data_IF_702423892462
#
_entry.id   IF_702423892462
#
_cell.length_a   1.000
_cell.length_b   1.000
_cell.length_c   1.000
_cell.angle_alpha   90.00
_cell.angle_beta   90.00
_cell.angle_gamma   90.00
#
_symmetry.space_group_name_H-M   'P 1'
#
loop_
_entity.id
_entity.type
_entity.pdbx_description
1 polymer ?
#
# COMPACT_ATOMS: atom_id res chain seq x y z
N UNK A 1 30.65 7.47 26.99
CA UNK A 1 28.97 7.18 26.35
C UNK A 1 28.08 8.15 27.12
N UNK A 2 28.34 7.93 28.49
CA UNK A 2 26.98 8.55 29.31
C UNK A 2 27.03 9.90 29.06
N UNK A 3 28.32 10.91 29.10
CA UNK A 3 27.77 12.18 28.32
C UNK A 3 27.57 12.77 27.12
N UNK A 4 27.71 12.04 26.02
CA UNK A 4 27.00 11.70 24.75
C UNK A 4 25.66 11.56 24.87
N UNK A 5 24.93 10.60 25.38
CA UNK A 5 23.78 10.23 25.56
C UNK A 5 23.18 11.86 26.10
N UNK A 6 23.85 12.29 27.21
CA UNK A 6 23.34 13.60 27.80
C UNK A 6 23.51 14.52 27.18
N UNK A 7 23.86 14.51 26.42
CA UNK A 7 24.17 15.75 25.06
C UNK A 7 22.69 15.37 24.56
N UNK A 8 22.55 14.19 23.96
CA UNK A 8 21.29 13.77 22.81
C UNK A 8 20.39 14.34 23.60
N UNK A 9 20.16 14.08 24.88
CA UNK A 9 18.79 14.25 25.81
C UNK A 9 18.50 15.63 26.33
N UNK A 10 19.71 16.67 26.17
CA UNK A 10 19.96 17.93 26.00
C UNK A 10 19.68 18.76 24.52
N UNK A 11 19.88 18.03 23.42
CA UNK A 11 19.68 18.66 22.54
C UNK A 11 18.07 18.11 22.10
N UNK A 12 17.42 17.27 22.41
CA UNK A 12 16.03 17.03 22.55
C UNK A 12 15.60 17.75 23.44
N UNK A 13 15.76 18.66 24.22
CA UNK A 13 15.28 19.34 25.51
C UNK A 13 15.22 20.75 24.51
N UNK A 14 16.22 21.31 23.62
CA UNK A 14 16.13 22.37 22.85
C UNK A 14 15.28 22.18 22.14
N UNK A 15 15.12 21.54 21.05
CA UNK A 15 14.29 21.21 20.28
C UNK A 15 12.60 20.92 20.70
N UNK A 16 11.92 20.48 21.55
CA UNK A 16 11.37 20.72 22.69
C UNK A 16 10.65 22.17 23.29
N UNK A 17 11.70 22.90 23.29
CA UNK A 17 12.13 24.34 23.62
C UNK A 17 11.41 25.28 22.36
N UNK A 18 12.02 24.71 21.67
CA UNK A 18 11.85 25.43 20.26
C UNK A 18 13.07 26.48 19.30
N UNK A 19 14.21 26.04 20.18
CA UNK A 19 15.79 26.29 19.87
C UNK A 19 16.00 25.45 18.81
N UNK A 20 15.19 24.98 17.84
CA UNK A 20 15.84 24.39 16.64
C UNK A 20 17.10 24.74 15.92
N UNK A 21 17.63 26.11 15.74
CA UNK A 21 18.85 26.04 15.46
C UNK A 21 20.04 25.57 16.52
N UNK A 22 19.73 25.56 17.37
CA UNK A 22 20.70 25.46 18.92
C UNK A 22 20.73 23.69 18.45
N UNK A 23 19.49 22.96 18.89
CA UNK A 23 19.08 21.70 18.39
C UNK A 23 19.73 21.14 17.34
N UNK A 24 19.71 21.75 16.87
CA UNK A 24 20.49 20.92 15.10
C UNK A 24 21.81 20.89 15.19
N UNK A 25 22.58 22.12 15.49
CA UNK A 25 23.94 22.09 15.99
C UNK A 25 24.76 20.52 16.78
N UNK A 26 23.38 20.72 17.31
CA UNK A 26 24.35 19.28 18.49
C UNK A 26 23.79 18.41 17.85
N UNK A 27 22.50 17.93 17.25
CA UNK A 27 22.81 16.82 16.38
C UNK A 27 23.55 16.20 15.94
N UNK A 28 24.27 17.57 14.68
CA UNK A 28 25.11 17.35 14.03
C UNK A 28 26.46 17.08 14.47
N UNK A 29 26.73 17.33 15.18
CA UNK A 29 27.69 17.35 16.35
C UNK A 29 27.84 15.64 16.71
N UNK A 30 26.89 15.13 17.23
CA UNK A 30 26.37 13.83 17.75
C UNK A 30 25.97 12.79 16.49
N UNK A 31 25.60 13.33 15.79
CA UNK A 31 25.58 12.35 14.59
C UNK A 31 26.86 11.58 14.11
N UNK A 32 28.13 12.65 14.40
CA UNK A 32 29.65 11.66 13.81
C UNK A 32 29.88 10.91 15.14
N UNK A 33 28.99 10.89 16.00
CA UNK A 33 30.01 10.08 17.21
C UNK A 33 29.79 8.77 16.93
N UNK A 34 31.14 7.96 17.15
CA UNK A 34 31.50 6.58 17.18
C UNK A 34 30.22 5.21 17.64
N UNK A 35 29.17 5.75 18.06
CA UNK A 35 28.12 5.05 19.24
C UNK A 35 26.85 5.20 18.06
N UNK A 36 26.54 4.38 17.91
CA UNK A 36 25.37 3.71 17.54
C UNK A 36 23.92 4.83 17.87
N UNK A 37 24.18 4.18 19.50
CA UNK A 37 22.97 4.50 20.40
C UNK A 37 23.38 6.08 20.42
N UNK A 38 23.80 6.84 19.81
CA UNK A 38 24.28 7.91 19.94
C UNK A 38 23.92 8.96 18.34
N UNK A 39 24.45 8.46 17.35
CA UNK A 39 24.59 8.95 16.26
C UNK A 39 23.45 8.13 15.55
N UNK A 40 22.56 7.49 15.49
CA UNK A 40 21.67 7.06 14.75
C UNK A 40 20.20 8.26 15.12
N UNK A 41 20.07 8.43 16.22
CA UNK A 41 18.81 9.39 17.02
C UNK A 41 19.50 10.55 16.46
N UNK A 42 20.78 11.58 16.68
CA UNK A 42 21.33 12.54 16.21
C UNK A 42 20.90 12.81 14.44
N UNK A 43 21.66 11.81 13.84
CA UNK A 43 21.16 11.92 12.43
C UNK A 43 19.80 12.25 12.03
N UNK A 44 18.85 10.88 12.79
CA UNK A 44 17.45 11.25 12.30
C UNK A 44 17.03 12.40 12.69
N UNK A 45 17.36 12.98 13.99
CA UNK A 45 16.46 14.81 14.29
C UNK A 45 17.44 15.72 13.60
N UNK A 46 18.55 15.76 13.34
CA UNK A 46 19.48 16.69 12.19
C UNK A 46 18.27 16.51 10.84
N UNK A 47 18.48 15.10 10.66
CA UNK A 47 18.15 15.40 8.78
C UNK A 47 16.59 16.02 8.83
N UNK A 48 15.73 15.92 9.52
CA UNK A 48 14.25 15.78 9.79
C UNK A 48 13.91 17.71 10.05
N UNK A 49 15.24 18.14 11.00
CA UNK A 49 15.08 19.89 11.28
C UNK A 49 15.73 20.07 10.02
N UNK A 50 16.62 19.91 8.78
CA UNK A 50 17.16 20.21 8.22
C UNK A 50 16.02 20.21 6.87
N UNK A 51 15.26 19.07 6.90
CA UNK A 51 14.26 18.94 6.10
C UNK A 51 12.75 19.92 5.91
N UNK A 52 12.65 20.19 7.52
CA UNK A 52 11.63 20.72 7.61
C UNK A 52 11.78 22.54 7.45
N UNK A 53 13.24 22.74 6.95
CA UNK A 53 13.55 24.23 7.09
C UNK A 53 13.94 24.55 5.44
N UNK A 54 13.78 23.47 4.76
CA UNK A 54 14.32 23.60 3.55
C UNK A 54 15.91 23.27 3.26
N UNK A 55 16.71 22.90 4.01
CA UNK A 55 18.16 22.65 4.16
C UNK A 55 18.74 21.92 3.40
N UNK A 56 17.82 20.56 2.78
CA UNK A 56 17.88 19.43 1.94
C UNK A 56 16.46 18.85 1.60
N UNK A 57 16.94 18.64 0.63
CA UNK A 57 16.03 18.07 -0.47
C UNK A 57 14.75 16.71 0.10
N UNK A 58 13.54 16.64 -0.33
CA UNK A 58 13.18 15.50 -0.05
C UNK A 58 13.98 14.19 -0.05
N UNK A 59 14.47 14.13 -1.38
CA UNK A 59 15.28 12.91 -2.05
C UNK A 59 16.61 12.84 -1.27
N UNK A 60 17.15 13.54 -0.73
CA UNK A 60 18.31 13.95 -0.23
C UNK A 60 18.08 13.46 1.36
N UNK A 61 16.70 13.65 1.93
CA UNK A 61 16.05 13.36 2.85
C UNK A 61 16.09 11.40 3.45
N UNK A 62 15.76 11.05 1.76
CA UNK A 62 15.03 9.86 2.04
C UNK A 62 16.40 9.08 1.89
N UNK A 63 17.40 9.60 0.96
CA UNK A 63 18.61 8.55 1.07
C UNK A 63 18.94 8.46 2.16
N UNK A 64 19.53 9.58 3.42
CA UNK A 64 19.43 9.62 4.77
C UNK A 64 19.00 8.28 5.63
N UNK A 65 17.78 8.41 5.71
CA UNK A 65 16.65 7.74 6.38
C UNK A 65 17.18 6.22 5.61
N UNK A 66 17.12 6.06 4.27
CA UNK A 66 17.56 4.44 3.87
C UNK A 66 18.83 3.79 4.71
N UNK A 67 19.81 4.98 4.60
CA UNK A 67 20.70 4.84 5.23
C UNK A 67 20.64 3.96 6.72
N UNK A 68 20.06 5.49 7.56
CA UNK A 68 19.87 4.84 8.63
C UNK A 68 19.23 3.39 8.74
N UNK A 69 18.14 2.94 8.45
CA UNK A 69 17.24 2.25 8.45
C UNK A 69 18.30 0.13 8.61
N UNK A 70 19.55 0.35 7.65
CA UNK A 70 20.62 -0.72 7.66
C UNK A 70 21.42 -0.67 9.10
N UNK A 71 21.76 0.44 9.26
CA UNK A 71 22.84 0.48 10.34
C UNK A 71 22.22 0.09 12.18
N UNK A 72 20.96 0.82 12.55
CA UNK A 72 20.19 0.74 13.33
C UNK A 72 19.02 -0.14 13.55
N UNK A 73 19.07 -1.25 14.49
CA UNK A 73 18.13 -2.35 14.53
C UNK A 73 17.20 -2.31 16.12
N UNK A 74 16.25 -2.79 16.43
CA UNK A 74 15.81 -3.22 17.35
C UNK A 74 15.16 -2.20 18.45
N UNK A 75 14.73 -0.51 18.12
CA UNK A 75 14.55 0.44 19.16
C UNK A 75 13.81 1.12 18.54
N UNK A 76 12.56 1.74 19.22
CA UNK A 76 11.89 2.89 18.73
C UNK A 76 12.02 4.38 17.81
N UNK A 77 13.57 4.12 17.54
CA UNK A 77 13.91 5.39 16.64
C UNK A 77 14.26 4.34 15.20
N UNK A 78 14.53 3.38 15.37
CA UNK A 78 14.12 2.25 13.74
C UNK A 78 12.97 2.84 13.43
N UNK A 79 11.99 2.12 13.90
CA UNK A 79 10.19 2.22 13.73
C UNK A 79 9.87 3.80 13.53
N UNK A 80 10.90 4.89 14.50
CA UNK A 80 10.26 6.28 13.87
C UNK A 80 11.47 6.62 12.31
N UNK A 81 12.09 5.73 11.89
CA UNK A 81 13.25 6.26 11.26
C UNK A 81 12.11 5.74 9.98
N UNK A 82 11.90 4.49 9.90
CA UNK A 82 11.38 3.49 8.58
C UNK A 82 9.40 4.01 8.73
N UNK A 83 9.20 4.79 9.60
CA UNK A 83 7.55 5.59 9.15
C UNK A 83 8.32 6.66 8.64
N UNK A 84 8.76 7.71 8.81
CA UNK A 84 9.54 8.42 8.41
C UNK A 84 9.50 8.94 6.84
N UNK A 85 10.37 7.34 6.63
CA UNK A 85 10.84 7.24 5.58
C UNK A 85 9.72 6.75 4.71
N UNK A 86 8.54 5.92 5.03
CA UNK A 86 7.57 5.75 4.02
C UNK A 86 6.99 6.78 4.05
N UNK A 87 6.66 7.95 5.36
CA UNK A 87 5.80 9.18 4.79
C UNK A 87 6.60 9.97 3.46
N UNK A 88 7.94 9.86 3.61
CA UNK A 88 8.68 10.53 2.25
C UNK A 88 8.52 10.13 1.03
N UNK A 89 8.63 8.75 0.73
CA UNK A 89 8.25 8.19 -0.25
C UNK A 89 7.21 8.00 -0.92
N UNK A 90 6.04 8.02 0.12
CA UNK A 90 4.83 8.15 -0.59
C UNK A 90 4.92 10.22 -1.08
N UNK A 91 5.16 10.77 -0.64
CA UNK A 91 5.74 12.02 -1.28
C UNK A 91 6.44 12.28 -2.52
N UNK A 92 7.18 11.40 -2.72
CA UNK A 92 7.90 11.42 -3.56
C UNK A 92 7.00 10.57 -4.61
N UNK A 93 5.98 10.13 -4.61
CA UNK A 93 5.31 9.16 -6.06
C UNK A 93 6.13 7.51 -5.58
N UNK A 94 7.24 7.48 -4.92
CA UNK A 94 7.95 6.37 -4.88
C UNK A 94 6.86 5.04 -3.98
N UNK A 95 5.76 4.45 -4.44
CA UNK A 95 5.14 4.28 -3.30
C UNK A 95 5.32 2.36 -3.31
N UNK A 96 5.97 1.59 -4.49
CA UNK A 96 6.79 0.05 -4.34
C UNK A 96 7.85 0.40 -2.73
N UNK A 97 8.51 1.55 -2.88
CA UNK A 97 9.75 1.48 -1.74
C UNK A 97 9.01 2.00 -0.55
N UNK A 98 8.04 2.46 -0.59
CA UNK A 98 7.20 3.14 0.43
C UNK A 98 6.40 1.68 1.50
N UNK A 99 5.57 1.43 0.82
CA UNK A 99 4.82 0.07 0.64
C UNK A 99 6.32 -1.06 1.61
N UNK A 100 7.40 -1.07 1.17
CA UNK A 100 8.33 -2.38 1.17
C UNK A 100 8.68 -1.77 2.25
N UNK A 101 8.95 -0.54 2.94
CA UNK A 101 10.02 -0.27 4.17
C UNK A 101 8.58 -0.23 4.95
N UNK A 102 7.81 -0.10 5.04
CA UNK A 102 6.59 0.30 5.99
C UNK A 102 6.30 -1.70 6.41
N UNK A 103 5.94 -2.50 5.38
CA UNK A 103 6.01 -3.89 5.22
C UNK A 103 7.10 -4.37 6.29
N UNK A 104 8.59 -4.36 6.03
CA UNK A 104 9.56 -4.85 6.44
C UNK A 104 9.47 -4.48 8.02
N UNK A 105 9.23 -3.24 8.53
CA UNK A 105 8.94 -3.31 9.71
C UNK A 105 7.68 -4.00 10.76
N UNK A 106 6.48 -3.91 10.16
CA UNK A 106 5.61 -4.52 10.68
C UNK A 106 5.39 -5.77 11.07
N UNK A 107 6.51 -6.24 10.29
CA UNK A 107 6.22 -8.18 10.87
C UNK A 107 7.84 -8.24 11.54
N UNK A 108 8.49 -7.22 12.71
CA UNK A 108 9.19 -7.72 13.45
C UNK A 108 8.96 -7.66 14.72
N UNK A 109 8.20 -6.56 15.17
CA UNK A 109 7.98 -6.30 16.76
C UNK A 109 7.00 -6.03 16.67
N UNK A 110 5.55 -7.02 16.59
CA UNK A 110 4.24 -6.62 16.19
C UNK A 110 3.74 -5.98 17.93
N UNK A 111 4.35 -6.56 18.76
CA UNK A 111 4.03 -5.72 20.61
C UNK A 111 4.45 -4.72 20.72
N UNK A 112 5.00 -3.48 19.58
CA UNK A 112 5.56 -2.30 19.88
C UNK A 112 4.36 -1.13 19.09
N UNK A 113 4.22 -0.02 20.46
CA UNK A 113 3.12 0.66 19.97
C UNK A 113 3.40 1.48 18.38
N UNK A 114 4.54 1.97 18.21
CA UNK A 114 4.62 2.37 16.72
C UNK A 114 4.69 1.36 16.08
N UNK A 115 4.54 -0.35 15.71
CA UNK A 115 4.24 -1.10 15.15
C UNK A 115 2.64 -0.73 14.63
N UNK A 116 2.10 -0.95 15.31
CA UNK A 116 0.26 -0.77 15.25
C UNK A 116 0.66 0.78 13.99
N UNK A 117 1.15 1.73 14.32
CA UNK A 117 1.01 3.28 13.76
C UNK A 117 1.75 2.71 12.27
N UNK A 118 2.26 1.90 12.15
CA UNK A 118 3.62 1.31 10.87
C UNK A 118 2.34 0.38 10.00
N UNK A 119 1.86 -0.72 10.75
CA UNK A 119 0.47 -1.15 10.06
C UNK A 119 -0.63 -0.38 9.50
N UNK A 120 -0.97 0.42 10.18
CA UNK A 120 -1.74 1.75 10.10
C UNK A 120 -1.69 2.42 9.06
N UNK A 121 -0.60 2.57 8.73
CA UNK A 121 0.30 3.34 7.69
C UNK A 121 0.11 2.67 6.67
N UNK A 122 0.90 1.75 6.70
CA UNK A 122 1.11 0.92 5.61
C UNK A 122 -0.62 0.13 4.79
N UNK A 123 -1.48 0.19 5.54
CA UNK A 123 -3.10 -0.45 4.76
C UNK A 123 -3.90 1.42 4.60
N UNK A 124 -3.26 2.53 5.02
CA UNK A 124 -3.64 3.53 4.55
C UNK A 124 -3.07 3.83 3.50
N UNK A 125 -2.19 3.87 3.25
CA UNK A 125 -1.18 3.90 2.07
C UNK A 125 -1.72 3.06 0.84
N UNK A 126 -2.02 1.99 1.09
CA UNK A 126 -2.61 1.38 0.06
C UNK A 126 -3.69 1.24 -0.31
N UNK A 127 -4.54 2.15 0.65
CA UNK A 127 -6.05 2.59 0.50
C UNK A 127 -6.04 4.12 -0.41
N UNK A 128 -5.13 4.46 -0.14
CA UNK A 128 -5.17 5.65 -0.79
C UNK A 128 -4.34 5.83 -2.51
N UNK A 129 -3.50 4.83 -2.63
CA UNK A 129 -3.11 4.42 -4.16
C UNK A 129 -4.53 3.71 -4.74
N UNK A 130 -5.13 2.66 -4.11
CA UNK A 130 -5.81 1.90 -4.77
C UNK A 130 -7.65 2.35 -5.18
N UNK A 131 -7.89 2.57 -3.79
CA UNK A 131 -9.33 3.34 -3.49
C UNK A 131 -9.60 5.05 -3.72
N UNK A 132 -8.30 6.04 -2.96
CA UNK A 132 -8.65 7.29 -3.60
C UNK A 132 -8.25 7.72 -4.58
N UNK A 133 -7.13 6.63 -5.53
CA UNK A 133 -6.75 7.27 -6.84
C UNK A 133 -5.60 7.92 -7.11
N UNK A 134 -4.38 7.73 -5.82
CA UNK A 134 -2.73 8.04 -5.54
C UNK A 134 -2.36 7.31 -7.07
N UNK A 135 -2.84 6.19 -7.22
CA UNK A 135 -2.11 5.26 -8.62
C UNK A 135 -2.94 5.42 -9.23
N UNK A 136 -3.41 6.58 -9.91
CA UNK A 136 -3.86 6.48 -11.35
C UNK A 136 -2.95 7.07 -11.89
N UNK A 137 -1.88 7.81 -11.76
CA UNK A 137 -0.76 8.42 -12.43
C UNK A 137 0.17 7.29 -12.84
N UNK A 138 0.09 5.81 -12.71
CA UNK A 138 0.65 5.15 -12.58
C UNK A 138 0.21 4.51 -14.15
N UNK A 139 1.17 3.98 -14.90
CA UNK A 139 0.45 3.00 -16.29
C UNK A 139 -0.25 1.75 -15.17
N UNK A 140 -1.60 1.29 -16.09
CA UNK A 140 -2.23 0.46 -15.45
C UNK A 140 -1.36 -1.28 -15.18
N UNK A 141 -0.37 -1.88 -15.62
CA UNK A 141 0.50 -2.59 -15.66
C UNK A 141 1.20 -2.43 -14.42
N UNK A 142 1.97 -1.43 -14.16
CA UNK A 142 2.79 -1.04 -12.78
C UNK A 142 1.68 -0.99 -11.89
N UNK A 143 0.21 -0.05 -11.90
CA UNK A 143 -0.33 -0.48 -10.91
C UNK A 143 -0.86 -2.07 -10.50
N UNK A 144 -1.10 -2.68 -11.22
CA UNK A 144 -1.59 -3.63 -11.47
C UNK A 144 -0.07 -4.94 -10.79
N UNK A 145 0.97 -4.49 -11.25
CA UNK A 145 1.92 -5.53 -10.54
C UNK A 145 2.27 -4.73 -9.28
N UNK A 146 2.36 -3.67 -9.07
CA UNK A 146 1.78 -3.04 -7.40
C UNK A 146 0.99 -3.69 -6.36
N UNK A 147 -0.12 -3.62 -7.22
CA UNK A 147 -1.70 -4.60 -6.28
C UNK A 147 -1.00 -5.46 -6.13
N UNK A 148 -0.98 -6.50 -7.16
CA UNK A 148 -0.34 -8.11 -6.52
C UNK A 148 0.58 -8.11 -5.58
N UNK A 149 2.04 -7.61 -5.72
CA UNK A 149 3.14 -7.06 -4.30
C UNK A 149 2.82 -6.89 -3.33
N UNK A 150 1.11 -6.92 -3.11
CA UNK A 150 1.08 -6.29 -1.46
C UNK A 150 -0.69 -6.28 -1.57
N UNK A 151 -0.92 -7.02 -2.64
CA UNK A 151 -2.47 -8.11 -2.35
C UNK A 151 -3.16 -8.28 -0.90
N UNK A 152 -1.88 -8.97 0.27
CA UNK A 152 -2.62 -9.05 1.58
C UNK A 152 -2.98 -8.04 2.48
N UNK A 153 -2.68 -6.81 1.25
CA UNK A 153 -3.12 -5.06 2.28
C UNK A 153 -4.62 -5.06 2.09
N UNK A 154 -5.35 -6.02 1.22
CA UNK A 154 -6.41 -5.31 0.15
C UNK A 154 -7.64 -5.77 1.18
N UNK A 155 -8.50 -4.85 1.59
CA UNK A 155 -9.20 -4.92 2.91
C UNK A 155 -10.41 -5.82 2.61
N UNK A 156 -11.05 -6.32 3.49
CA UNK A 156 -12.34 -7.23 3.64
C UNK A 156 -13.39 -6.38 2.90
N UNK A 157 -14.65 -6.40 2.44
CA UNK A 157 -15.46 -6.07 1.73
C UNK A 157 -15.32 -4.97 0.99
N UNK A 158 -16.56 -4.01 0.59
CA UNK A 158 -16.69 -3.23 -0.09
C UNK A 158 -15.48 -2.40 -0.58
N UNK A 159 -14.77 -2.23 -0.19
CA UNK A 159 -13.37 -0.69 -0.31
C UNK A 159 -12.79 -1.66 -1.05
N UNK A 160 -12.35 -3.16 -0.63
CA UNK A 160 -11.53 -4.16 -1.17
C UNK A 160 -12.11 -4.75 -2.67
N UNK A 161 -13.12 -4.37 -2.90
CA UNK A 161 -14.05 -4.89 -4.09
C UNK A 161 -13.98 -3.99 -5.09
N UNK A 162 -13.90 -2.60 -4.49
CA UNK A 162 -14.01 -1.37 -5.19
C UNK A 162 -12.91 -0.97 -5.35
N UNK A 163 -11.66 -1.23 -5.22
CA UNK A 163 -10.24 -1.39 -5.35
C UNK A 163 -9.98 -2.28 -6.51
N UNK A 164 -10.42 -3.38 -6.50
CA UNK A 164 -9.71 -4.30 -7.40
C UNK A 164 -10.79 -3.77 -8.53
N UNK A 165 -11.98 -3.84 -8.72
CA UNK A 165 -13.02 -3.28 -9.77
C UNK A 165 -12.46 -2.14 -10.76
N UNK A 166 -11.51 -1.22 -9.50
CA UNK A 166 -11.84 -0.21 -10.39
C UNK A 166 -10.06 -0.30 -10.86
N UNK A 167 -9.17 -0.99 -10.85
CA UNK A 167 -8.16 -1.60 -11.24
C UNK A 167 -8.72 -2.40 -12.81
N UNK A 168 -9.01 -3.57 -12.54
CA UNK A 168 -9.77 -3.97 -13.78
C UNK A 168 -10.32 -2.99 -14.62
N UNK A 169 -11.10 -2.26 -14.20
CA UNK A 169 -11.32 -1.17 -15.87
C UNK A 169 -10.49 -0.20 -16.02
N UNK A 170 -9.42 -0.15 -15.39
CA UNK A 170 -8.34 0.54 -16.04
C UNK A 170 -7.63 -0.52 -16.80
N UNK A 171 -7.21 -1.57 -16.47
CA UNK A 171 -7.10 -2.26 -17.58
C UNK A 171 -7.54 -3.18 -18.92
N UNK A 172 -9.10 -2.36 -18.66
CA UNK A 172 -10.00 -2.73 -19.57
C UNK A 172 -10.14 -1.79 -20.48
N UNK A 173 -9.71 -0.61 -20.15
CA UNK A 173 -9.55 0.89 -20.65
C UNK A 173 -8.47 1.09 -21.89
N UNK A 174 -6.89 0.33 -21.45
CA UNK A 174 -6.10 0.47 -22.17
C UNK A 174 -5.63 -1.32 -23.53
N UNK A 175 -7.23 -1.83 -23.09
CA UNK A 175 -7.14 -3.11 -24.13
C UNK A 175 -6.42 -4.76 -22.81
N UNK A 176 -5.91 -4.56 -21.43
CA UNK A 176 -5.45 -5.75 -20.99
C UNK A 176 -6.57 -6.29 -20.65
N UNK A 177 -7.01 -6.82 -21.56
CA UNK A 177 -8.41 -7.90 -20.98
C UNK A 177 -7.91 -9.28 -20.35
N UNK A 178 -6.70 -9.87 -20.49
CA UNK A 178 -5.99 -11.05 -20.01
C UNK A 178 -6.04 -11.06 -18.51
N UNK A 179 -5.38 -9.91 -18.33
CA UNK A 179 -5.16 -9.02 -16.93
C UNK A 179 -5.89 -8.56 -16.56
N UNK A 180 -7.34 -7.76 -16.68
CA UNK A 180 -8.18 -8.24 -16.27
C UNK A 180 -9.29 -8.76 -15.75
N UNK A 181 -9.31 -10.00 -16.87
CA UNK A 181 -10.16 -10.88 -16.45
C UNK A 181 -9.57 -11.83 -15.25
N UNK A 182 -8.23 -12.23 -14.91
CA UNK A 182 -6.94 -12.58 -14.35
C UNK A 182 -7.46 -12.22 -12.94
N UNK A 183 -7.34 -10.98 -12.82
CA UNK A 183 -7.46 -9.74 -11.77
C UNK A 183 -8.90 -9.94 -11.08
N UNK A 184 -10.04 -10.03 -11.88
CA UNK A 184 -11.23 -10.41 -11.51
C UNK A 184 -11.93 -11.87 -10.81
N UNK A 185 -11.58 -12.80 -11.61
CA UNK A 185 -11.26 -14.24 -11.49
C UNK A 185 -10.75 -14.40 -10.09
N UNK A 186 -9.82 -13.89 -9.93
CA UNK A 186 -8.69 -14.12 -8.30
C UNK A 186 -9.57 -13.14 -7.46
N UNK A 187 -10.34 -11.92 -7.46
CA UNK A 187 -11.54 -11.72 -6.70
C UNK A 187 -12.59 -12.40 -6.42
N UNK A 188 -13.13 -12.76 -7.32
CA UNK A 188 -14.64 -14.15 -7.42
C UNK A 188 -14.29 -15.12 -6.65
N UNK A 189 -12.79 -15.84 -6.81
CA UNK A 189 -12.72 -17.55 -6.24
C UNK A 189 -11.63 -16.82 -5.31
N UNK A 190 -11.10 -16.26 -4.63
CA UNK A 190 -10.62 -16.22 -3.79
C UNK A 190 -11.03 -15.20 -2.56
N UNK A 191 -12.18 -14.45 -2.74
CA UNK A 191 -12.46 -13.13 -1.70
C UNK A 191 -13.67 -13.24 -1.67
N UNK A 192 -14.39 -13.44 -2.61
CA UNK A 192 -15.65 -13.58 -2.51
C UNK A 192 -17.10 -14.18 -2.56
N UNK A 193 -17.77 -14.26 -1.69
CA UNK A 193 -19.11 -15.81 -1.65
C UNK A 193 -20.21 -14.69 -2.44
N UNK A 194 -21.51 -15.36 -2.87
CA UNK A 194 -22.69 -14.98 -2.81
C UNK A 194 -23.13 -14.14 -4.08
N UNK A 195 -23.55 -13.31 -3.36
CA UNK A 195 -24.19 -11.78 -4.66
C UNK A 195 -22.72 -11.34 -4.68
N UNK A 196 -21.76 -10.48 -4.35
CA UNK A 196 -20.75 -10.17 -4.59
C UNK A 196 -19.78 -10.99 -5.49
N UNK A 197 -19.70 -12.42 -5.23
CA UNK A 197 -19.12 -12.89 -6.21
C UNK A 197 -19.76 -12.80 -7.42
N UNK A 198 -21.28 -13.26 -7.77
CA UNK A 198 -21.85 -13.05 -8.91
C UNK A 198 -22.18 -12.28 -9.33
N UNK A 199 -22.26 -10.72 -8.73
CA UNK A 199 -21.71 -9.64 -9.39
C UNK A 199 -20.24 -9.52 -10.14
N UNK A 200 -19.03 -10.12 -9.72
CA UNK A 200 -17.65 -9.54 -9.87
C UNK A 200 -17.79 -11.18 -11.14
N UNK A 201 -18.68 -11.85 -11.05
CA UNK A 201 -18.21 -12.73 -11.75
C UNK A 201 -19.12 -12.50 -13.03
N UNK A 202 -20.12 -11.84 -13.19
CA UNK A 202 -21.02 -10.86 -14.33
C UNK A 202 -19.89 -10.22 -15.12
N UNK A 203 -19.39 -9.33 -14.25
CA UNK A 203 -18.01 -8.46 -14.74
C UNK A 203 -17.18 -9.32 -15.23
N UNK A 204 -16.64 -10.04 -15.02
CA UNK A 204 -15.51 -11.20 -15.98
C UNK A 204 -16.19 -11.45 -16.66
N UNK A 205 -17.33 -12.53 -17.18
CA UNK A 205 -18.22 -12.71 -18.06
C UNK A 205 -18.21 -11.83 -19.16
N UNK A 206 -18.12 -10.78 -18.80
CA UNK A 206 -18.32 -9.56 -20.06
C UNK A 206 -16.85 -9.27 -20.38
N UNK A 207 -15.75 -8.99 -19.97
CA UNK A 207 -14.48 -9.15 -20.26
C UNK A 207 -13.88 -9.95 -20.96
N UNK A 208 -14.78 -11.50 -20.86
CA UNK A 208 -14.06 -12.31 -21.75
C UNK A 208 -14.77 -12.73 -22.56
N UNK A 209 -15.75 -11.71 -23.02
CA UNK A 209 -16.49 -11.92 -24.24
C UNK A 209 -15.79 -10.90 -25.11
N UNK A 210 -15.85 -9.35 -24.37
CA UNK A 210 -14.91 -8.41 -24.75
C UNK A 210 -13.77 -9.29 -25.63
N UNK A 211 -12.73 -10.02 -25.11
CA UNK A 211 -11.85 -10.99 -25.34
C UNK A 211 -11.76 -12.40 -26.28
N UNK A 212 -12.89 -12.36 -26.60
CA UNK A 212 -13.57 -13.42 -27.17
C UNK A 212 -13.11 -14.90 -26.87
N UNK A 213 -13.54 -14.76 -25.38
CA UNK A 213 -13.41 -16.21 -24.86
C UNK A 213 -14.94 -16.70 -24.30
N UNK A 214 -16.18 -16.67 -24.90
CA UNK A 214 -17.03 -17.33 -24.49
C UNK A 214 -17.22 -18.31 -23.31
N UNK A 215 -16.54 -19.35 -23.78
CA UNK A 215 -16.37 -20.39 -23.28
C UNK A 215 -15.90 -19.90 -21.39
N UNK A 216 -14.50 -19.04 -21.21
CA UNK A 216 -14.24 -18.96 -20.04
C UNK A 216 -15.63 -17.81 -19.45
N UNK A 217 -16.15 -16.98 -20.19
CA UNK A 217 -17.50 -16.40 -19.89
C UNK A 217 -18.53 -17.52 -19.24
N UNK A 218 -18.86 -18.41 -19.78
CA UNK A 218 -19.87 -18.90 -19.33
C UNK A 218 -19.37 -19.93 -17.94
N UNK A 219 -17.88 -20.26 -18.24
CA UNK A 219 -17.53 -20.31 -16.84
C UNK A 219 -17.86 -19.98 -15.73
N UNK A 220 -17.08 -18.42 -15.83
CA UNK A 220 -17.51 -17.33 -14.61
C UNK A 220 -18.75 -17.71 -14.19
N UNK A 221 -19.93 -17.47 -15.25
CA UNK A 221 -20.92 -17.48 -14.47
C UNK A 221 -21.52 -18.65 -13.76
N UNK A 222 -21.38 -19.55 -14.94
CA UNK A 222 -21.69 -21.34 -13.53
C UNK A 222 -21.09 -21.63 -12.52
N UNK A 223 -19.93 -20.93 -12.58
CA UNK A 223 -19.06 -21.31 -11.08
C UNK A 223 -19.52 -20.27 -9.72
N UNK A 224 -20.18 -19.25 -10.42
CA UNK A 224 -20.79 -18.25 -9.26
C UNK A 224 -22.70 -18.63 -9.20
N UNK A 225 -23.09 -19.43 -9.69
CA UNK A 225 -24.22 -19.76 -9.59
C UNK A 225 -24.59 -21.21 -8.48
N UNK A 226 -23.55 -22.09 -8.62
CA UNK A 226 -23.37 -22.84 -7.95
C UNK A 226 -23.15 -22.88 -6.46
N UNK A 227 -22.98 -22.09 -6.16
CA UNK A 227 -22.30 -21.86 -4.45
C UNK A 227 -23.40 -21.41 -3.96
N UNK A 228 -24.30 -20.51 -4.28
CA UNK A 228 -25.11 -19.57 -3.81
C UNK A 228 -26.65 -19.89 -4.27
N UNK A 229 -27.74 -19.97 -3.72
CA UNK A 229 -29.10 -19.41 -4.16
C UNK A 229 -29.17 -18.08 -3.81
N UNK A 230 -29.21 -17.56 -5.16
CA UNK A 230 -29.28 -16.25 -5.20
C UNK A 230 -30.73 -16.07 -5.62
N UNK A 231 -31.38 -15.39 -5.11
CA UNK A 231 -33.27 -14.49 -5.37
C UNK A 231 -33.08 -14.29 -6.95
N UNK A 232 -34.41 -14.57 -7.51
CA UNK A 232 -34.78 -14.27 -8.92
C UNK A 232 -34.42 -12.78 -9.28
N UNK A 233 -34.66 -11.91 -8.29
CA UNK A 233 -34.70 -10.39 -8.21
C UNK A 233 -33.18 -10.25 -8.22
N UNK A 234 -32.58 -10.69 -7.57
CA UNK A 234 -30.52 -10.82 -7.78
C UNK A 234 -30.38 -10.60 -8.68
N UNK A 235 -30.66 -12.24 -9.29
CA UNK A 235 -30.14 -12.33 -10.74
C UNK A 235 -30.54 -11.96 -12.05
N UNK A 236 -31.35 -11.16 -11.82
CA UNK A 236 -31.90 -9.83 -12.73
C UNK A 236 -31.37 -8.98 -12.85
N UNK A 237 -30.84 -8.39 -11.14
CA UNK A 237 -29.90 -6.92 -11.13
C UNK A 237 -28.42 -7.52 -11.94
N UNK A 238 -28.12 -8.52 -12.04
CA UNK A 238 -26.92 -9.08 -12.19
C UNK A 238 -26.53 -9.27 -13.42
N UNK A 239 -27.77 -9.27 -14.10
CA UNK A 239 -27.30 -9.08 -15.42
C UNK A 239 -27.14 -10.48 -16.12
N UNK A 240 -27.07 -11.62 -15.81
CA UNK A 240 -26.69 -13.37 -15.55
C UNK A 240 -27.18 -13.96 -16.71
N UNK A 241 -29.05 -13.48 -16.79
CA UNK A 241 -29.90 -14.05 -18.02
C UNK A 241 -29.04 -13.43 -19.55
N UNK A 242 -28.76 -12.05 -19.39
CA UNK A 242 -28.10 -11.46 -20.57
C UNK A 242 -26.80 -11.97 -21.20
N UNK A 243 -26.23 -12.18 -19.51
CA UNK A 243 -24.93 -12.65 -20.66
C UNK A 243 -24.70 -13.98 -20.72
N UNK A 244 -25.75 -15.21 -20.22
CA UNK A 244 -26.17 -16.28 -20.66
C UNK A 244 -26.30 -16.86 -22.26
N UNK A 245 -26.98 -16.05 -22.71
CA UNK A 245 -27.55 -15.52 -23.90
C UNK A 245 -26.12 -15.60 -24.46
N UNK A 246 -25.93 -14.22 -24.72
CA UNK A 246 -24.82 -13.70 -25.46
C UNK A 246 -23.77 -14.60 -25.33
N UNK A 247 -23.29 -15.70 -24.40
CA UNK A 247 -22.53 -16.41 -24.40
C UNK A 247 -22.83 -17.81 -25.12
N UNK A 248 -24.01 -17.77 -25.68
CA UNK A 248 -24.26 -18.81 -26.08
C UNK A 248 -24.98 -20.26 -25.43
N UNK A 249 -25.34 -19.61 -24.46
CA UNK A 249 -26.12 -20.94 -23.82
C UNK A 249 -27.69 -20.69 -23.78
N UNK A 250 -28.20 -20.89 -25.06
CA UNK A 250 -29.48 -21.48 -25.67
C UNK A 250 -30.30 -22.06 -24.57
N UNK A 251 -31.17 -21.83 -24.04
CA UNK A 251 -32.42 -22.56 -23.12
C UNK A 251 -33.36 -23.26 -24.25
#
# INVERSE_FOLDING_TARGET
VETLKTLLVQAQIFEAAGDAPRAMRMFDALSRARTQEVNSPALLNATRIKLDRGMITPPTAAGIYDGLRYRWRGDASELKTIRTLGELYISLGRYREALDVLRSAGNRQPDMPDSQAIQSQLSNAFKALFLDGDADGLEPIQALALFYDFKELTPMGADGDLMVRRLARRLVDVDLLDQAAELLKYQADERLDGVPRAVVATDLALINLMNRKPEQALAAINSSTSTTRISQDELVRTRLPLLRSAAGEIE
#
